data_IF_511452581657
#
_entry.id   IF_511452581657
#
_cell.length_a   1.000
_cell.length_b   1.000
_cell.length_c   1.000
_cell.angle_alpha   90.00
_cell.angle_beta   90.00
_cell.angle_gamma   90.00
#
_symmetry.space_group_name_H-M   'P 1'
#
loop_
_entity.id
_entity.type
_entity.pdbx_description
1 polymer ?
#
# COMPACT_ATOMS: atom_id res chain seq x y z
N UNK A 1 -10.67 -0.19 -19.41
CA UNK A 1 -10.54 0.43 -17.98
C UNK A 1 -9.33 0.44 -17.11
N UNK A 2 -9.14 1.35 -16.84
CA UNK A 2 -7.87 1.34 -15.64
C UNK A 2 -8.78 1.10 -14.38
N UNK A 3 -8.15 -0.23 -13.79
CA UNK A 3 -9.19 -0.73 -12.91
C UNK A 3 -8.37 -0.18 -11.29
N UNK A 4 -8.84 0.17 -10.44
CA UNK A 4 -8.51 0.90 -9.25
C UNK A 4 -9.06 0.49 -8.12
N UNK A 5 -8.40 -0.46 -6.98
CA UNK A 5 -9.01 -1.12 -5.79
C UNK A 5 -8.24 -1.40 -4.78
N UNK A 6 -8.48 -1.36 -3.76
CA UNK A 6 -7.76 -1.19 -2.15
C UNK A 6 -7.47 -2.75 -2.16
N UNK A 7 -6.28 -3.59 -1.98
CA UNK A 7 -6.23 -4.82 -1.58
C UNK A 7 -6.32 -5.00 -0.36
N UNK A 8 -5.63 -4.46 0.07
CA UNK A 8 -4.92 -4.52 1.72
C UNK A 8 -4.84 -3.41 2.57
N UNK A 9 -5.36 -2.92 3.78
CA UNK A 9 -5.07 -1.63 4.13
C UNK A 9 -4.99 -1.52 5.83
N UNK A 10 -4.33 -1.20 6.49
CA UNK A 10 -4.08 -1.02 8.13
C UNK A 10 -3.25 -0.08 8.27
N UNK A 11 -3.90 0.92 9.33
CA UNK A 11 -2.79 1.97 10.03
C UNK A 11 -3.12 2.77 11.53
N UNK A 12 -2.59 3.80 11.67
CA UNK A 12 -2.32 4.12 12.99
C UNK A 12 -3.61 4.89 13.43
N UNK A 13 -4.66 4.65 14.45
CA UNK A 13 -6.16 4.71 15.05
C UNK A 13 -5.95 6.26 15.29
N UNK A 14 -5.04 6.47 16.04
CA UNK A 14 -5.04 7.34 16.64
C UNK A 14 -4.38 8.91 15.90
N UNK A 15 -3.69 8.98 14.59
CA UNK A 15 -3.21 9.73 13.87
C UNK A 15 -4.05 9.28 12.38
N UNK A 16 -5.00 9.47 12.11
CA UNK A 16 -5.40 8.52 10.70
C UNK A 16 -4.82 9.52 9.26
N UNK A 17 -4.40 10.70 9.56
CA UNK A 17 -3.94 12.26 8.65
C UNK A 17 -2.69 11.28 8.09
N UNK A 18 -2.07 11.53 9.34
CA UNK A 18 -0.13 11.73 9.55
C UNK A 18 0.40 10.48 10.19
N UNK A 19 -0.55 9.21 10.75
CA UNK A 19 0.40 7.87 11.37
C UNK A 19 0.54 7.30 10.09
N UNK A 20 1.31 5.91 11.03
CA UNK A 20 1.73 4.95 10.16
C UNK A 20 0.32 4.33 9.47
N UNK A 21 0.81 4.16 8.15
CA UNK A 21 -0.34 3.33 7.59
C UNK A 21 0.56 2.02 6.86
N UNK A 22 -0.23 1.00 6.30
CA UNK A 22 0.24 0.18 4.97
C UNK A 22 -0.96 -0.29 3.70
N UNK A 23 -0.43 0.37 2.97
CA UNK A 23 -1.26 -0.32 1.72
C UNK A 23 -0.93 -0.86 0.71
N UNK A 24 -1.98 -2.12 0.28
CA UNK A 24 -1.18 -2.70 -1.25
C UNK A 24 -2.60 -2.58 -2.03
N UNK A 25 -2.75 -1.93 -3.10
CA UNK A 25 -3.50 -1.58 -3.95
C UNK A 25 -3.46 -1.92 -5.36
N UNK A 26 -4.26 -1.91 -6.20
CA UNK A 26 -4.07 -1.90 -7.66
C UNK A 26 -4.73 -0.73 -7.97
N UNK A 27 -3.76 -0.12 -8.33
CA UNK A 27 -3.86 1.01 -9.39
C UNK A 27 -3.51 1.32 -10.60
N UNK A 28 -4.25 1.50 -11.38
CA UNK A 28 -4.56 2.03 -12.71
C UNK A 28 -3.70 0.75 -13.95
N UNK A 29 -4.34 -1.16 -13.01
CA UNK A 29 -3.72 -2.11 -13.09
C UNK A 29 -2.57 -2.16 -12.97
N UNK A 30 -1.83 -1.49 -12.04
CA UNK A 30 -0.30 -1.87 -11.32
C UNK A 30 -0.84 -2.48 -9.73
N UNK A 31 0.01 -3.08 -9.28
CA UNK A 31 0.34 -3.22 -8.23
C UNK A 31 0.79 -2.31 -7.28
N UNK A 32 0.45 -1.27 -5.91
CA UNK A 32 1.02 -0.39 -5.19
C UNK A 32 1.40 -0.84 -4.40
N UNK A 33 2.63 -0.46 -3.63
CA UNK A 33 2.56 -1.31 -2.28
C UNK A 33 3.19 0.56 -1.85
N UNK A 34 2.28 1.11 -0.53
CA UNK A 34 2.56 2.29 -0.30
C UNK A 34 2.60 2.23 1.18
N UNK A 35 3.66 3.24 2.09
CA UNK A 35 3.44 2.87 3.59
C UNK A 35 4.40 4.47 3.94
N UNK A 36 3.80 4.79 5.40
CA UNK A 36 3.90 5.97 5.75
C UNK A 36 4.41 5.32 7.54
N UNK A 37 5.60 5.90 7.77
CA UNK A 37 5.95 5.61 9.44
C UNK A 37 5.81 7.67 10.05
N UNK A 38 4.44 7.58 9.66
CA UNK A 38 4.29 9.43 9.90
C UNK A 38 4.88 10.21 9.72
N UNK A 39 6.12 9.83 8.17
CA UNK A 39 6.86 11.06 7.44
C UNK A 39 6.19 10.74 6.28
N UNK A 40 6.39 11.28 5.42
CA UNK A 40 5.95 11.38 4.24
C UNK A 40 5.63 9.69 3.06
N UNK A 41 4.29 9.64 2.41
CA UNK A 41 4.44 8.00 2.29
C UNK A 41 5.50 8.09 0.92
N UNK A 42 6.46 6.57 1.04
CA UNK A 42 6.96 5.76 0.05
C UNK A 42 6.02 4.73 -0.28
N UNK A 43 6.24 4.78 -2.06
CA UNK A 43 5.32 3.51 -2.43
C UNK A 43 6.17 3.43 -3.57
N UNK A 44 5.99 1.69 -3.70
CA UNK A 44 6.46 0.85 -4.57
C UNK A 44 5.32 0.46 -5.46
N UNK A 45 5.82 0.58 -6.97
CA UNK A 45 4.77 0.28 -7.83
C UNK A 45 5.46 -1.02 -9.11
N UNK A 46 4.38 -2.13 -9.15
CA UNK A 46 4.82 -2.76 -10.02
C UNK A 46 5.27 -2.36 -11.62
N UNK A 47 6.20 -2.79 -12.43
CA UNK A 47 6.23 -2.39 -13.84
C UNK A 47 5.54 -2.43 -14.31
N UNK A 48 4.75 -4.37 -14.36
CA UNK A 48 4.35 -4.92 -15.21
C UNK A 48 2.42 -4.38 -14.52
N UNK A 49 1.53 -4.21 -15.80
CA UNK A 49 0.70 -3.89 -15.55
C UNK A 49 0.03 -5.56 -15.66
N UNK A 50 -1.18 -5.86 -14.22
CA UNK A 50 -2.11 -6.91 -14.41
C UNK A 50 -2.94 -6.71 -15.99
N UNK A 51 -3.56 -8.23 -16.00
CA UNK A 51 -3.99 -8.24 -17.56
C UNK A 51 -5.73 -8.74 -16.43
N UNK A 52 -6.44 -8.26 -16.04
CA UNK A 52 -7.66 -9.14 -15.68
C UNK A 52 -8.52 -10.08 -16.53
N UNK A 53 -9.18 -10.53 -14.98
CA UNK A 53 -9.18 -12.22 -14.45
C UNK A 53 -8.57 -12.44 -15.19
N UNK A 54 -7.37 -12.50 -14.51
CA UNK A 54 -6.09 -13.50 -14.62
C UNK A 54 -6.08 -13.92 -13.13
N UNK A 55 -5.53 -14.86 -12.21
CA UNK A 55 -4.84 -14.89 -10.78
C UNK A 55 -3.36 -14.62 -11.00
N UNK A 56 -2.99 -13.59 -9.97
CA UNK A 56 -1.96 -13.45 -9.63
C UNK A 56 -1.21 -13.37 -7.86
N UNK A 57 -0.04 -14.09 -7.64
CA UNK A 57 0.51 -14.36 -6.43
C UNK A 57 1.56 -13.14 -6.25
N UNK A 58 0.93 -12.06 -5.22
CA UNK A 58 1.49 -11.28 -5.19
C UNK A 58 2.51 -11.52 -3.49
N UNK A 59 3.54 -11.03 -3.40
CA UNK A 59 4.00 -10.99 -2.88
C UNK A 59 4.47 -9.48 -2.17
N UNK A 60 4.02 -8.70 -0.83
CA UNK A 60 4.74 -7.85 -0.62
C UNK A 60 5.38 -7.78 1.08
N UNK A 61 6.51 -7.33 0.90
CA UNK A 61 7.37 -7.74 2.29
C UNK A 61 8.01 -6.18 2.78
N UNK A 62 7.72 -6.06 4.12
CA UNK A 62 8.27 -4.34 4.56
C UNK A 62 9.35 -5.55 5.59
N UNK A 63 10.50 -5.35 5.46
CA UNK A 63 11.56 -5.74 6.53
C UNK A 63 12.61 -4.89 6.77
N UNK A 64 12.92 -4.47 7.95
CA UNK A 64 13.71 -3.39 8.80
C UNK A 64 13.75 -2.49 7.50
N UNK A 65 14.74 -1.94 7.10
CA UNK A 65 14.87 -0.93 6.47
C UNK A 65 14.11 -0.83 4.31
N UNK A 66 13.73 -2.09 4.11
CA UNK A 66 13.67 -2.51 2.92
C UNK A 66 12.37 -3.12 2.50
N UNK A 67 11.68 -2.65 1.51
CA UNK A 67 10.74 -3.20 1.19
C UNK A 67 10.86 -3.77 -0.41
N UNK A 68 10.07 -4.85 -0.81
CA UNK A 68 10.24 -5.59 -1.81
C UNK A 68 8.66 -5.81 -2.12
N UNK A 69 8.46 -5.97 -3.50
CA UNK A 69 7.32 -6.06 -4.31
C UNK A 69 7.46 -7.37 -5.23
N UNK A 70 6.61 -8.53 -5.37
CA UNK A 70 6.89 -9.62 -6.08
C UNK A 70 5.55 -9.95 -6.81
N UNK A 71 5.34 -10.52 -8.19
CA UNK A 71 4.59 -10.99 -8.64
C UNK A 71 4.77 -12.29 -9.44
N UNK A 72 4.24 -12.82 -9.22
CA UNK A 72 3.98 -14.46 -9.90
C UNK A 72 5.63 -15.09 -9.10
N UNK A 73 5.84 -14.72 -8.20
CA UNK A 73 7.43 -15.28 -7.81
C UNK A 73 8.51 -14.62 -8.94
N UNK A 74 7.90 -13.91 -9.92
CA UNK A 74 9.37 -12.76 -10.68
C UNK A 74 10.43 -12.30 -9.46
N UNK A 75 10.99 -11.87 -10.18
CA UNK A 75 12.41 -10.98 -9.29
C UNK A 75 11.88 -10.28 -8.64
N UNK A 76 11.76 -9.75 -7.50
CA UNK A 76 11.46 -8.38 -6.38
C UNK A 76 12.20 -7.25 -6.98
N UNK A 77 11.11 -6.13 -7.20
CA UNK A 77 11.37 -4.78 -7.04
C UNK A 77 11.32 -4.68 -5.40
N UNK A 78 12.96 -3.93 -5.37
CA UNK A 78 12.74 -3.01 -3.83
C UNK A 78 12.88 -1.38 -4.11
N UNK A 79 12.75 -1.11 -2.91
CA UNK A 79 12.48 0.03 -2.37
C UNK A 79 13.53 -0.10 -0.80
N UNK A 80 13.99 1.13 -0.37
CA UNK A 80 14.61 1.86 0.85
C UNK A 80 13.59 2.90 1.81
N UNK A 81 13.99 2.15 2.82
CA UNK A 81 13.52 3.69 3.98
C UNK A 81 14.70 4.68 3.61
N UNK A 82 14.38 6.13 3.39
CA UNK A 82 15.50 6.96 2.89
C UNK A 82 16.12 7.13 4.66
N UNK A 83 17.63 7.41 4.96
CA UNK A 83 18.04 7.26 5.66
C UNK A 83 17.88 8.18 7.03
N UNK A 84 17.26 9.46 6.09
CA UNK A 84 16.88 10.70 7.28
C UNK A 84 15.76 10.50 8.08
N UNK A 85 14.87 8.99 7.42
CA UNK A 85 13.67 8.97 8.63
C UNK A 85 14.35 8.45 9.79
N UNK A 86 13.37 9.36 11.14
CA UNK A 86 14.01 8.70 12.65
C UNK A 86 12.94 7.30 12.68
N UNK A 87 12.40 7.30 12.30
CA UNK A 87 11.47 5.98 12.32
C UNK A 87 11.70 4.71 11.63
N UNK A 88 12.02 3.71 12.11
CA UNK A 88 11.84 2.78 11.06
C UNK A 88 11.16 0.95 11.21
N UNK A 89 10.04 1.29 11.88
CA UNK A 89 8.83 0.57 12.58
C UNK A 89 7.59 1.49 12.85
N UNK A 90 6.63 0.49 11.88
CA UNK A 90 5.73 0.23 11.48
C UNK A 90 4.59 0.18 13.40
N UNK A 91 3.94 1.63 13.26
CA UNK A 91 3.39 1.14 14.79
C UNK A 91 1.56 1.46 14.17
N UNK A 92 1.03 0.17 13.69
CA UNK A 92 -0.17 -0.17 13.10
C UNK A 92 -1.19 -0.56 14.81
N UNK A 93 -2.75 0.17 15.11
CA UNK A 93 -3.07 -0.42 16.41
C UNK A 93 -4.80 -0.78 15.45
N UNK A 94 -5.08 -0.62 13.81
CA UNK A 94 -6.18 -0.87 13.22
C UNK A 94 -6.49 -2.44 12.92
N UNK A 95 -7.53 -2.88 13.07
CA UNK A 95 -7.54 -4.35 12.01
C UNK A 95 -7.28 -3.71 10.52
N UNK A 96 -7.01 -5.06 10.32
CA UNK A 96 -6.66 -4.86 8.66
C UNK A 96 -7.64 -5.28 8.36
N UNK A 97 -8.06 -4.51 7.10
CA UNK A 97 -9.04 -4.33 6.17
C UNK A 97 -8.56 -4.84 4.86
N UNK A 98 -9.29 -6.23 3.88
CA UNK A 98 -8.86 -6.41 2.97
C UNK A 98 -10.02 -6.55 1.49
N UNK A 99 -9.71 -6.00 0.74
CA UNK A 99 -10.02 -5.69 -0.77
C UNK A 99 -11.37 -4.46 -0.48
N UNK A 100 -11.92 -4.32 1.26
CA UNK A 100 -12.78 -2.83 1.17
C UNK A 100 -12.52 -2.14 2.28
N UNK A 101 -12.67 -0.85 2.53
CA UNK A 101 -12.14 0.01 3.79
C UNK A 101 -13.62 0.60 4.19
N UNK A 102 -14.60 -0.10 5.25
CA UNK A 102 -15.76 0.77 5.83
C UNK A 102 -15.76 2.66 5.97
N UNK A 103 -16.76 2.97 5.45
CA UNK A 103 -17.22 4.26 4.68
C UNK A 103 -17.07 5.22 6.55
N UNK A 104 -16.58 5.92 6.31
CA UNK A 104 -16.55 6.89 7.78
C UNK A 104 -14.67 6.56 8.24
N UNK A 105 -14.36 5.97 8.00
CA UNK A 105 -12.67 5.15 8.09
C UNK A 105 -11.66 6.41 7.10
N UNK A 106 -11.74 7.60 7.24
CA UNK A 106 -11.02 8.30 6.20
C UNK A 106 -9.66 7.42 5.69
N UNK A 107 -9.43 8.15 4.13
CA UNK A 107 -8.30 8.37 3.65
C UNK A 107 -8.36 9.39 2.21
N UNK A 108 -7.61 10.28 3.00
CA UNK A 108 -7.43 11.75 1.93
C UNK A 108 -5.90 12.03 2.08
N UNK A 109 -5.30 11.11 2.76
CA UNK A 109 -3.38 11.33 2.41
C UNK A 109 -2.68 10.67 1.51
N UNK A 110 -3.37 9.21 1.65
CA UNK A 110 -2.72 7.70 1.17
C UNK A 110 -3.33 7.90 0.01
N UNK A 111 -2.43 8.54 -0.79
CA UNK A 111 -2.90 8.47 -2.44
C UNK A 111 -4.55 9.10 -2.99
N UNK A 112 -4.52 10.01 -3.76
CA UNK A 112 -5.91 10.51 -4.21
C UNK A 112 -5.98 9.21 -5.22
N UNK A 113 -6.48 8.10 -4.83
CA UNK A 113 -7.63 6.71 -5.21
C UNK A 113 -8.70 7.24 -5.06
N UNK A 114 -8.86 7.92 -6.46
CA UNK A 114 -10.63 8.29 -6.30
C UNK A 114 -11.43 6.82 -6.39
N UNK A 115 -11.35 6.29 -5.26
CA UNK A 115 -12.80 5.31 -5.54
C UNK A 115 -14.08 5.88 -5.70
N UNK A 116 -14.44 5.66 -6.82
CA UNK A 116 -16.03 5.93 -6.88
C UNK A 116 -16.56 4.75 -6.63
N UNK A 117 -17.09 4.72 -5.79
CA UNK A 117 -18.66 4.27 -5.52
C UNK A 117 -19.55 3.86 -6.33
N UNK A 118 -19.55 2.88 -7.13
CA UNK A 118 -20.85 2.90 -7.77
C UNK A 118 -22.38 3.30 -6.73
#
# INVERSE_FOLDING_TARGET
MKETAVIFYAWQSNSPMTGDFVLLALAESKILLSYSLGDSPITLISSDKLVMRRQYVIEAIFSGERLSLSINSKTPQYNFIPKQFKKKHLNIDSPAYIGYIPNGLFVLSAISLFIYSL
#
